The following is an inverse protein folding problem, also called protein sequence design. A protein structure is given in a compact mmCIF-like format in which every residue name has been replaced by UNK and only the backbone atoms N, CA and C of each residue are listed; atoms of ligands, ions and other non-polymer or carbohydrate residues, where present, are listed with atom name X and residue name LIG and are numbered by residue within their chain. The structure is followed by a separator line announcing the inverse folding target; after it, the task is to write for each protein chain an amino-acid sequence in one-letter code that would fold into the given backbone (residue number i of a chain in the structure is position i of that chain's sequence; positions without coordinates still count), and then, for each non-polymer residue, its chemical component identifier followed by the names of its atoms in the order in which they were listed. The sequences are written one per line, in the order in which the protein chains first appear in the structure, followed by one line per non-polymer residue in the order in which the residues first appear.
data_IF_912282183038
#
_entry.id   IF_912282183038
#
_cell.length_a   1.000
_cell.length_b   1.000
_cell.length_c   1.000
_cell.angle_alpha   90.00
_cell.angle_beta   90.00
_cell.angle_gamma   90.00
#
_symmetry.space_group_name_H-M   'P 1'
#
loop_
_entity.id
_entity.type
_entity.pdbx_description
1 polymer ?
#
# COMPACT_ATOMS: atom_id res chain seq x y z
N UNK A 1 17.27 -6.22 5.11
CA UNK A 1 17.53 -4.60 5.76
C UNK A 1 16.41 -3.92 6.17
N UNK A 2 16.43 -3.70 7.51
CA UNK A 2 15.26 -2.43 7.42
C UNK A 2 16.00 -0.73 7.22
N UNK A 3 14.72 -0.39 6.92
CA UNK A 3 14.65 1.35 6.87
C UNK A 3 14.00 1.41 8.15
N UNK A 4 14.41 3.01 8.92
CA UNK A 4 13.43 3.86 9.67
C UNK A 4 13.68 5.35 9.68
N UNK A 5 12.59 5.20 9.45
CA UNK A 5 12.19 6.79 9.39
C UNK A 5 11.25 7.35 11.18
N UNK A 6 12.03 8.40 11.92
CA UNK A 6 11.57 9.02 13.04
C UNK A 6 10.60 10.25 13.25
N UNK A 7 9.29 10.27 13.81
CA UNK A 7 8.78 11.18 13.63
C UNK A 7 8.65 11.80 15.11
N UNK A 8 8.62 13.00 15.18
CA UNK A 8 8.60 13.30 16.72
C UNK A 8 6.87 13.36 17.41
N UNK A 9 6.73 12.78 18.28
CA UNK A 9 5.61 12.76 19.19
C UNK A 9 4.79 13.68 19.31
N UNK A 10 4.87 15.28 19.05
CA UNK A 10 4.07 15.98 19.15
C UNK A 10 3.26 16.23 17.87
N UNK A 11 3.93 15.28 16.79
CA UNK A 11 2.82 14.88 15.71
C UNK A 11 1.42 13.92 15.72
N UNK A 12 2.24 13.23 16.78
CA UNK A 12 1.20 12.38 16.98
C UNK A 12 -0.19 12.66 18.03
N UNK A 13 0.43 13.61 18.73
CA UNK A 13 -0.60 14.28 19.76
C UNK A 13 -1.11 15.30 18.82
N UNK A 14 -0.38 16.08 17.60
CA UNK A 14 -1.42 17.25 17.13
C UNK A 14 -2.20 16.62 15.68
N UNK A 15 -2.26 15.12 15.55
CA UNK A 15 -3.11 14.42 14.19
C UNK A 15 -3.92 13.48 15.19
N UNK A 16 -3.97 13.59 16.55
CA UNK A 16 -4.61 12.54 17.67
C UNK A 16 -4.58 10.88 17.07
N UNK A 17 -3.37 10.89 16.77
CA UNK A 17 -3.02 9.47 16.10
C UNK A 17 -2.06 8.82 16.95
N UNK A 18 -2.57 7.24 17.50
CA UNK A 18 -1.98 6.29 18.08
C UNK A 18 -0.88 6.04 17.31
N UNK A 19 0.55 5.74 18.14
CA UNK A 19 1.92 5.43 17.51
C UNK A 19 1.38 4.06 15.97
N UNK A 20 0.54 2.91 16.56
CA UNK A 20 0.38 1.89 16.01
C UNK A 20 0.03 1.99 14.91
N UNK A 21 -1.52 2.91 14.71
CA UNK A 21 -2.08 3.15 13.55
C UNK A 21 -1.57 4.55 13.09
N UNK A 22 -0.83 5.35 13.23
CA UNK A 22 0.33 6.22 12.35
C UNK A 22 1.13 5.42 11.74
N UNK A 23 1.83 4.61 12.30
CA UNK A 23 3.05 3.48 11.55
C UNK A 23 2.33 3.33 10.48
N UNK A 24 1.48 2.41 10.60
CA UNK A 24 0.78 1.59 9.47
C UNK A 24 0.10 2.73 8.46
N UNK A 25 -0.76 3.74 9.10
CA UNK A 25 -0.80 4.50 7.97
C UNK A 25 0.43 5.23 6.94
N UNK A 26 1.69 5.45 7.73
CA UNK A 26 2.87 6.28 6.98
C UNK A 26 3.33 5.07 5.94
N UNK A 27 3.32 3.57 6.39
CA UNK A 27 3.55 2.40 5.13
C UNK A 27 2.95 2.71 4.30
N UNK A 28 1.06 2.57 4.17
CA UNK A 28 -0.09 2.52 3.42
C UNK A 28 0.60 4.16 2.57
N UNK A 29 0.63 5.39 3.01
CA UNK A 29 0.73 6.38 2.14
C UNK A 29 2.24 6.17 1.18
N UNK A 30 3.32 5.63 2.02
CA UNK A 30 4.26 4.99 1.34
C UNK A 30 4.13 4.20 -0.44
N UNK A 31 3.36 3.56 0.08
CA UNK A 31 3.48 2.53 -0.88
C UNK A 31 2.30 2.53 -1.66
N UNK A 32 0.99 3.47 -1.35
CA UNK A 32 0.24 4.27 -2.52
C UNK A 32 1.03 5.43 -2.83
N UNK A 33 1.72 6.29 -2.58
CA UNK A 33 2.55 6.85 -3.86
C UNK A 33 3.34 6.37 -4.74
N UNK A 34 4.17 5.33 -4.08
CA UNK A 34 5.07 4.12 -5.04
C UNK A 34 4.18 3.70 -6.09
N UNK A 35 3.30 3.04 -5.71
CA UNK A 35 2.14 2.70 -6.61
C UNK A 35 1.72 3.14 -7.77
N UNK A 36 1.25 4.88 -7.57
CA UNK A 36 0.59 5.78 -8.46
C UNK A 36 2.09 6.07 -9.06
N UNK A 37 3.28 5.99 -8.85
CA UNK A 37 4.10 6.59 -9.31
C UNK A 37 4.51 4.72 -10.72
N UNK A 38 4.05 4.08 -10.53
CA UNK A 38 4.15 3.38 -11.44
C UNK A 38 5.59 2.57 -11.01
N UNK A 39 6.30 2.87 -9.50
CA UNK A 39 7.62 2.31 -9.20
C UNK A 39 7.61 1.09 -8.30
N UNK A 40 6.07 0.24 -8.02
CA UNK A 40 6.12 -0.49 -7.27
C UNK A 40 4.53 -1.27 -8.18
N UNK A 41 4.42 -2.62 -8.32
CA UNK A 41 3.18 -3.31 -8.60
C UNK A 41 2.31 -3.18 -7.34
N UNK A 42 1.19 -3.91 -7.25
CA UNK A 42 0.20 -4.14 -6.16
C UNK A 42 0.54 -5.14 -5.87
N UNK A 43 0.98 -6.84 -6.03
CA UNK A 43 2.08 -7.76 -5.55
C UNK A 43 3.14 -7.40 -4.43
N UNK A 44 3.96 -6.11 -4.42
CA UNK A 44 4.82 -5.74 -4.06
C UNK A 44 4.08 -5.17 -2.81
N UNK A 45 2.81 -4.06 -2.60
CA UNK A 45 2.37 -3.21 -2.04
C UNK A 45 2.00 -4.38 -0.87
N UNK A 46 1.27 -5.72 -1.66
CA UNK A 46 0.08 -6.38 -1.04
C UNK A 46 1.80 -7.49 0.41
N UNK A 47 2.45 -7.45 -0.61
CA UNK A 47 3.64 -8.50 0.11
C UNK A 47 3.52 -7.72 1.51
N UNK A 48 4.44 -6.02 1.31
CA UNK A 48 4.86 -5.28 2.27
C UNK A 48 3.86 -5.14 3.74
N UNK A 49 2.74 -5.31 3.09
CA UNK A 49 1.36 -5.12 4.18
C UNK A 49 1.05 -6.43 4.74
N UNK A 50 1.70 -7.38 4.28
CA UNK A 50 0.91 -8.37 4.36
C UNK A 50 -0.28 -9.22 4.13
N UNK A 51 -0.92 -8.86 3.23
CA UNK A 51 -2.10 -9.08 2.91
C UNK A 51 -2.32 -9.56 0.89
N UNK A 52 -3.51 -9.65 0.36
CA UNK A 52 -3.35 -10.34 -0.60
C UNK A 52 -3.65 -8.59 -1.59
N UNK A 53 -3.58 -8.98 -2.88
CA UNK A 53 -3.50 -7.45 -3.89
C UNK A 53 -5.56 -6.69 -3.86
N UNK A 54 -6.62 -7.79 -3.46
CA UNK A 54 -7.61 -7.12 -3.70
C UNK A 54 -7.87 -6.44 -1.81
N UNK A 55 -7.46 -6.55 -1.09
CA UNK A 55 -7.15 -5.94 -0.04
C UNK A 55 -5.83 -4.89 0.02
N UNK A 56 -4.87 -4.72 -0.53
CA UNK A 56 -4.02 -3.80 -1.11
C UNK A 56 -4.79 -2.74 -1.40
N UNK A 57 -5.52 -3.10 -3.20
CA UNK A 57 -6.17 -2.01 -3.69
C UNK A 57 -7.83 -1.39 -2.38
N UNK A 58 -7.82 -2.11 -1.80
CA UNK A 58 -9.25 -1.90 -0.57
C UNK A 58 -8.87 -0.45 -0.13
N UNK A 59 -7.52 -0.47 0.74
CA UNK A 59 -6.76 0.08 1.44
C UNK A 59 -6.48 1.40 0.90
N UNK A 60 -5.74 1.21 -0.97
CA UNK A 60 -5.15 2.14 -1.32
C UNK A 60 -6.48 3.28 -1.73
N UNK A 61 -7.90 2.41 -1.79
CA UNK A 61 -8.82 3.48 -2.11
C UNK A 61 -9.53 4.17 -0.75
N UNK A 62 -9.22 3.43 0.03
CA UNK A 62 -9.49 4.14 1.58
C UNK A 62 -8.98 5.30 2.31
N UNK A 63 -7.46 5.01 1.39
CA UNK A 63 -6.52 6.08 1.96
C UNK A 63 -6.51 6.94 0.70
N UNK A 64 -7.45 7.40 -0.14
CA UNK A 64 -7.55 8.40 -1.23
C UNK A 64 -6.62 7.91 -2.86
N UNK A 65 -6.03 7.13 -2.70
CA UNK A 65 -5.06 7.04 -3.74
C UNK A 65 -6.17 6.26 -4.93
N UNK A 66 -5.52 7.02 -6.27
CA UNK A 66 -6.17 6.22 -7.35
C UNK A 66 -5.42 5.51 -7.79
N UNK A 67 -6.06 4.38 -7.89
CA UNK A 67 -6.01 3.03 -8.47
C UNK A 67 -6.06 2.91 -10.22
N UNK A 68 -4.55 2.89 -10.32
CA UNK A 68 -4.00 2.47 -11.71
C UNK A 68 -4.97 1.59 -12.39
N UNK A 69 -5.54 1.79 -13.83
CA UNK A 69 -6.10 1.01 -14.37
C UNK A 69 -5.26 -0.46 -14.75
N UNK A 70 -4.06 -1.22 -14.20
CA UNK A 70 -4.14 -2.02 -14.87
C UNK A 70 -4.89 -3.29 -13.99
N UNK A 71 -5.45 -2.73 -13.46
CA UNK A 71 -6.92 -3.96 -12.75
C UNK A 71 -7.42 -5.35 -14.11
N UNK A 72 -7.28 -4.54 -15.41
CA UNK A 72 -7.67 -5.06 -16.72
C UNK A 72 -6.66 -6.46 -17.01
N UNK A 73 -5.04 -5.45 -16.89
CA UNK A 73 -4.37 -6.58 -17.18
C UNK A 73 -3.63 -7.24 -16.37
N UNK A 74 -3.55 -6.81 -15.00
CA UNK A 74 -3.00 -7.40 -14.22
C UNK A 74 -3.84 -9.05 -13.77
N UNK A 75 -5.24 -8.84 -14.08
CA UNK A 75 -6.01 -9.83 -13.28
C UNK A 75 -6.24 -10.64 -14.80
N UNK A 76 -5.70 -10.74 -16.44
CA UNK A 76 -5.60 -11.54 -17.23
C UNK A 76 -4.62 -12.39 -16.97
N UNK A 77 -3.21 -12.02 -16.56
CA UNK A 77 -2.18 -12.76 -16.04
C UNK A 77 -2.36 -13.69 -14.90
N UNK A 78 -2.78 -13.09 -13.87
CA UNK A 78 -3.05 -14.31 -13.12
C UNK A 78 -4.17 -15.61 -13.24
N UNK A 79 -5.03 -15.57 -14.59
CA UNK A 79 -5.87 -16.25 -14.91
C UNK A 79 -4.80 -17.13 -15.80
N UNK A 80 -3.84 -16.77 -16.09
CA UNK A 80 -3.35 -17.82 -17.38
C UNK A 80 -2.13 -18.25 -16.89
N UNK A 81 -1.58 -18.22 -15.45
CA UNK A 81 -0.75 -18.48 -14.66
C UNK A 81 -1.40 -20.16 -13.96
N UNK A 82 -3.14 -20.22 -13.81
CA UNK A 82 -3.78 -20.70 -12.73
C UNK A 82 -4.25 -22.12 -14.05
N UNK A 83 -3.51 -22.01 -15.20
CA UNK A 83 -4.22 -22.69 -15.93
C UNK A 83 -3.41 -23.47 -16.55
N UNK A 84 -1.59 -23.52 -15.92
CA UNK A 84 -0.18 -24.29 -17.07
C UNK A 84 -0.14 -25.37 -15.62
#
# INVERSE_FOLDING_TARGET
MSINVTFPEELLIAAREEKEAFSRKVIIYTLGHLYQEGKISAGIGAQVLGCDKYTFYTLLSEYGFSIIDYTAEEWESEIETSQS
#
